data_IF_390816958931
#
_entry.id   IF_390816958931
#
_cell.length_a   1.000
_cell.length_b   1.000
_cell.length_c   1.000
_cell.angle_alpha   90.00
_cell.angle_beta   90.00
_cell.angle_gamma   90.00
#
_symmetry.space_group_name_H-M   'P 1'
#
loop_
_entity.id
_entity.type
_entity.pdbx_description
1 polymer ?
#
# COMPACT_ATOMS: atom_id res chain seq x y z
N UNK A 1 11.94 -8.82 18.08
CA UNK A 1 10.43 -9.41 17.06
C UNK A 1 11.22 -9.13 15.44
N UNK A 2 11.06 -10.16 15.02
CA UNK A 2 11.34 -9.65 13.38
C UNK A 2 10.64 -9.05 12.38
N UNK A 3 11.15 -8.22 11.32
CA UNK A 3 10.17 -7.27 10.34
C UNK A 3 9.46 -7.95 9.94
N UNK A 4 9.70 -9.01 9.46
CA UNK A 4 8.69 -9.46 8.32
C UNK A 4 7.51 -10.24 9.46
N UNK A 5 7.55 -10.83 10.32
CA UNK A 5 6.39 -11.17 11.40
C UNK A 5 5.30 -10.14 11.39
N UNK A 6 6.01 -9.09 11.39
CA UNK A 6 4.71 -7.52 11.78
C UNK A 6 4.23 -7.53 9.98
N UNK A 7 5.02 -8.10 9.15
CA UNK A 7 4.35 -7.79 7.71
C UNK A 7 3.13 -8.70 7.55
N UNK A 8 3.55 -9.92 7.91
CA UNK A 8 2.47 -11.35 8.12
C UNK A 8 1.51 -10.78 8.87
N UNK A 9 1.10 -10.38 9.99
CA UNK A 9 0.37 -10.11 10.82
C UNK A 9 -0.53 -8.88 10.21
N UNK A 10 0.22 -7.78 9.66
CA UNK A 10 -0.39 -6.56 8.94
C UNK A 10 -1.53 -7.33 8.05
N UNK A 11 -1.10 -8.27 7.10
CA UNK A 11 -2.14 -8.75 6.18
C UNK A 11 -2.94 -10.00 6.74
N UNK A 12 -2.81 -10.77 7.77
CA UNK A 12 -3.85 -11.66 8.27
C UNK A 12 -4.46 -11.29 9.18
N UNK A 13 -4.31 -9.48 9.82
CA UNK A 13 -5.43 -8.93 10.02
C UNK A 13 -5.93 -7.77 9.44
N UNK A 14 -5.62 -8.14 7.89
CA UNK A 14 -6.24 -7.04 7.04
C UNK A 14 -6.11 -5.37 7.17
N UNK A 15 -4.76 -5.11 7.77
CA UNK A 15 -4.41 -3.87 8.51
C UNK A 15 -4.14 -2.94 7.25
N UNK A 16 -4.25 -1.74 7.29
CA UNK A 16 -3.75 -0.59 6.23
C UNK A 16 -2.45 0.02 6.39
N UNK A 17 -2.58 0.38 7.55
CA UNK A 17 -1.47 0.88 7.79
C UNK A 17 -0.42 -0.13 9.31
N UNK A 18 0.71 0.45 9.27
CA UNK A 18 1.61 -0.17 10.55
C UNK A 18 2.56 1.46 11.35
N UNK A 19 2.27 1.53 11.84
CA UNK A 19 3.09 2.62 12.93
C UNK A 19 4.08 1.79 13.81
N UNK A 20 5.32 2.42 13.44
CA UNK A 20 6.82 1.97 14.58
C UNK A 20 7.28 3.60 15.07
N UNK A 21 7.08 3.99 16.14
CA UNK A 21 7.53 4.46 17.15
C UNK A 21 8.01 4.48 18.45
N UNK A 22 9.08 4.98 18.90
CA UNK A 22 9.35 4.86 20.91
C UNK A 22 7.88 5.12 21.31
N UNK A 23 8.42 4.74 22.39
CA UNK A 23 7.60 5.05 23.74
C UNK A 23 6.21 3.92 23.46
N UNK A 24 5.36 3.16 22.22
CA UNK A 24 4.35 2.93 21.83
C UNK A 24 5.25 0.88 21.52
N UNK A 25 4.07 0.20 21.53
CA UNK A 25 4.05 -1.13 20.95
C UNK A 25 4.15 -0.36 19.50
N UNK A 26 4.83 -1.67 18.83
CA UNK A 26 4.59 -1.54 16.81
C UNK A 26 2.81 -1.81 17.11
N UNK A 27 1.91 -1.02 16.34
CA UNK A 27 0.86 -0.78 16.41
C UNK A 27 0.85 -0.81 14.58
N UNK A 28 -1.05 -1.29 14.95
CA UNK A 28 -1.72 -1.85 13.58
C UNK A 28 -3.28 -1.06 13.28
N UNK A 29 -2.80 -0.05 12.29
CA UNK A 29 -4.64 0.27 11.94
C UNK A 29 -5.38 -0.59 11.27
N UNK A 30 -6.52 -0.97 11.97
CA UNK A 30 -7.52 -1.62 11.66
C UNK A 30 -8.79 -1.50 11.45
N UNK A 31 -9.53 -1.26 10.48
CA UNK A 31 -10.87 -0.68 10.49
C UNK A 31 -11.02 0.87 10.66
N UNK A 32 -9.81 1.44 10.53
CA UNK A 32 -9.77 3.03 10.94
C UNK A 32 -9.25 2.98 12.67
N UNK A 33 -9.32 1.99 13.36
CA UNK A 33 -8.93 1.70 14.50
C UNK A 33 -7.73 1.25 14.95
N UNK A 34 -6.92 2.20 15.49
CA UNK A 34 -5.24 1.80 16.05
C UNK A 34 -5.24 1.36 17.23
N UNK A 35 -4.70 -0.80 16.71
CA UNK A 35 -4.75 -1.62 17.81
C UNK A 35 -3.25 -2.03 17.79
N UNK A 36 -2.38 -2.01 18.98
CA UNK A 36 -0.82 -2.53 19.70
C UNK A 36 -0.79 -3.68 19.31
N UNK A 37 -0.04 -3.75 18.83
CA UNK A 37 0.30 -5.53 18.63
C UNK A 37 1.89 -5.91 19.62
N UNK A 38 1.48 -6.29 20.57
CA UNK A 38 1.80 -6.56 21.59
C UNK A 38 1.65 -5.56 23.10
N UNK A 39 2.48 -5.83 23.84
CA UNK A 39 2.64 -5.17 25.21
C UNK A 39 3.67 -4.25 25.41
N UNK A 40 4.86 -4.31 25.04
CA UNK A 40 5.92 -3.97 25.59
C UNK A 40 6.57 -2.64 24.50
N UNK A 41 6.67 -1.88 24.78
CA UNK A 41 6.51 -0.27 24.08
C UNK A 41 8.24 -0.78 23.19
N UNK A 42 8.57 -0.17 22.37
CA UNK A 42 9.81 0.14 21.54
C UNK A 42 10.56 1.16 22.75
N UNK A 43 12.11 0.48 22.99
CA UNK A 43 13.01 1.82 23.02
C UNK A 43 13.48 2.04 21.32
N UNK A 44 14.09 3.47 21.78
CA UNK A 44 14.21 4.16 20.97
C UNK A 44 15.65 3.71 19.66
N UNK A 45 16.66 2.78 20.57
CA UNK A 45 16.92 1.81 19.24
C UNK A 45 16.23 0.82 18.92
N UNK A 46 15.34 -0.03 19.62
CA UNK A 46 14.06 -0.96 18.95
C UNK A 46 13.50 -0.28 17.51
N UNK A 47 13.08 0.80 17.66
CA UNK A 47 12.36 1.31 16.61
C UNK A 47 13.69 1.79 15.40
N UNK A 48 14.52 1.89 16.02
CA UNK A 48 15.74 2.36 14.50
C UNK A 48 16.24 1.24 13.81
N UNK A 49 16.78 -0.17 14.83
CA UNK A 49 16.91 -0.97 14.10
C UNK A 49 15.43 -1.60 13.12
N UNK A 50 14.55 -1.66 13.67
CA UNK A 50 13.25 -1.97 13.04
C UNK A 50 13.37 -1.33 11.48
N UNK A 51 13.22 0.34 12.06
CA UNK A 51 13.16 0.99 10.26
C UNK A 51 14.58 1.07 9.62
N UNK A 52 15.73 0.79 9.87
CA UNK A 52 17.02 0.69 9.30
C UNK A 52 17.18 -0.75 8.78
N UNK A 53 16.71 -1.61 9.14
CA UNK A 53 16.32 -3.22 8.60
C UNK A 53 15.63 -3.32 7.70
N UNK A 54 14.70 -2.52 6.86
CA UNK A 54 13.90 -2.06 5.71
C UNK A 54 14.70 -1.67 4.43
N UNK A 55 15.65 -0.42 4.64
CA UNK A 55 16.43 -0.04 4.45
C UNK A 55 17.60 -0.67 3.78
N UNK A 56 17.96 -0.11 2.34
CA UNK A 56 19.67 -0.36 1.33
C UNK A 56 20.23 0.49 2.04
N UNK A 57 21.35 0.18 1.93
CA UNK A 57 22.69 1.55 2.19
C UNK A 57 22.74 2.27 1.85
N UNK A 58 22.28 2.54 0.39
CA UNK A 58 22.08 3.71 -0.01
C UNK A 58 21.09 4.94 0.72
N UNK A 59 19.56 4.10 0.65
CA UNK A 59 18.38 4.69 1.79
C UNK A 59 18.61 5.16 2.85
N UNK A 60 19.45 4.34 3.49
CA UNK A 60 20.01 4.91 5.09
C UNK A 60 21.05 6.07 5.21
N UNK A 61 21.86 6.25 4.03
CA UNK A 61 22.13 7.26 3.98
C UNK A 61 21.98 8.38 3.42
N UNK A 62 20.45 8.67 2.87
CA UNK A 62 20.13 9.37 2.28
C UNK A 62 19.16 9.55 3.37
N UNK A 63 18.41 8.40 4.58
CA UNK A 63 17.57 9.24 5.33
C UNK A 63 18.28 9.86 6.35
N UNK A 64 19.66 9.07 6.47
CA UNK A 64 20.43 9.86 7.93
C UNK A 64 20.82 11.44 7.61
N UNK A 65 20.39 12.10 6.17
CA UNK A 65 21.09 12.80 5.36
C UNK A 65 19.63 14.15 5.54
N UNK A 66 18.81 13.71 5.45
CA UNK A 66 17.61 14.61 5.19
C UNK A 66 16.29 14.26 6.24
N UNK A 67 16.28 13.26 7.34
CA UNK A 67 16.09 12.98 8.05
C UNK A 67 14.40 12.90 7.73
N UNK A 68 14.25 12.43 6.32
CA UNK A 68 12.92 11.71 5.95
C UNK A 68 13.24 11.10 4.70
N UNK A 69 12.65 9.59 4.34
CA UNK A 69 12.52 9.27 3.46
C UNK A 69 11.53 8.37 2.84
N UNK A 70 11.11 8.20 1.93
CA UNK A 70 9.83 7.52 0.97
C UNK A 70 10.13 7.03 0.24
N UNK A 71 9.99 5.50 0.32
CA UNK A 71 10.13 4.23 -0.63
C UNK A 71 9.26 3.21 -0.46
N UNK A 72 9.07 2.43 -1.50
CA UNK A 72 8.52 1.03 -1.35
C UNK A 72 9.24 -0.14 -1.12
N UNK A 73 8.48 -1.23 -0.15
CA UNK A 73 9.08 -2.58 -0.15
C UNK A 73 8.17 -3.43 -0.87
N UNK A 74 8.82 -4.19 -0.80
CA UNK A 74 8.05 -5.60 -1.99
C UNK A 74 8.41 -7.17 -1.31
N UNK A 75 7.68 -7.40 -0.22
CA UNK A 75 8.34 -8.78 0.61
C UNK A 75 7.53 -10.05 -0.11
N UNK A 76 9.04 -10.71 -0.44
CA UNK A 76 9.21 -11.98 -1.23
C UNK A 76 8.11 -13.11 -0.34
N UNK A 77 8.30 -13.05 1.00
CA UNK A 77 8.13 -13.86 2.00
C UNK A 77 6.47 -13.64 2.69
N UNK A 78 5.55 -12.63 1.74
CA UNK A 78 4.37 -12.54 2.03
C UNK A 78 3.65 -12.20 0.87
N UNK A 79 3.45 -13.30 0.13
CA UNK A 79 2.14 -12.79 -1.05
C UNK A 79 2.55 -11.99 -2.23
N UNK A 80 3.83 -11.44 -2.21
CA UNK A 80 4.43 -10.55 -2.78
C UNK A 80 3.71 -8.77 -2.45
N UNK A 81 3.07 -8.92 -1.40
CA UNK A 81 2.66 -7.76 -1.17
C UNK A 81 3.60 -6.58 -1.23
N UNK A 82 2.98 -5.46 -1.46
CA UNK A 82 3.84 -4.17 -2.11
C UNK A 82 3.39 -2.94 -0.56
N UNK A 83 4.51 -2.56 -0.22
CA UNK A 83 3.85 -1.61 0.62
C UNK A 83 4.77 0.12 0.32
N UNK A 84 4.52 0.86 0.89
CA UNK A 84 4.92 1.95 0.67
C UNK A 84 5.21 2.40 2.39
N UNK A 85 6.47 2.44 2.54
CA UNK A 85 7.15 3.06 3.38
C UNK A 85 6.87 5.05 3.86
N UNK A 86 7.33 5.13 4.51
CA UNK A 86 7.27 6.98 4.87
C UNK A 86 8.08 6.60 6.59
N UNK A 87 9.54 7.00 6.15
CA UNK A 87 10.36 6.97 7.55
C UNK A 87 10.74 8.59 7.83
N UNK A 88 10.80 8.95 9.22
CA UNK A 88 11.07 10.28 9.31
C UNK A 88 11.80 10.62 10.91
N UNK A 89 12.53 11.61 11.07
CA UNK A 89 12.96 11.61 12.61
C UNK A 89 11.56 12.84 13.11
N UNK A 90 11.14 12.11 14.26
CA UNK A 90 10.25 13.42 15.04
C UNK A 90 10.73 13.69 16.92
N UNK A 91 11.14 14.91 16.93
CA UNK A 91 11.62 15.07 18.46
C UNK A 91 13.10 14.01 18.01
N UNK A 92 13.94 13.99 17.40
CA UNK A 92 15.09 13.22 17.07
C UNK A 92 15.12 11.79 17.56
N UNK A 93 13.54 11.21 17.71
CA UNK A 93 13.54 9.59 17.39
C UNK A 93 12.58 9.13 16.16
N UNK A 94 12.90 7.85 15.57
CA UNK A 94 12.40 7.38 14.18
C UNK A 94 11.59 7.24 14.16
N UNK A 95 10.86 7.22 13.78
CA UNK A 95 8.96 7.38 13.06
C UNK A 95 8.82 6.26 12.00
N UNK A 96 8.46 5.28 11.70
CA UNK A 96 8.11 4.60 10.34
C UNK A 96 6.60 4.50 10.56
N UNK A 97 6.20 5.09 9.21
CA UNK A 97 4.75 4.56 8.89
C UNK A 97 4.21 3.17 7.69
N UNK A 98 4.38 1.98 7.40
CA UNK A 98 3.86 1.31 6.36
C UNK A 98 2.37 1.43 5.90
N UNK A 99 2.08 1.62 4.73
CA UNK A 99 0.73 0.94 4.09
C UNK A 99 0.74 0.34 3.35
N UNK A 100 0.19 -0.84 3.86
CA UNK A 100 -0.50 -1.68 2.57
C UNK A 100 -0.53 -1.20 0.99
N UNK A 101 -0.01 -1.78 -0.04
CA UNK A 101 -0.69 -1.64 -1.51
C UNK A 101 -1.34 -2.85 -1.70
N UNK A 102 -2.84 -2.47 -2.00
CA UNK A 102 -3.60 -3.39 -2.69
C UNK A 102 -2.66 -3.37 -4.28
N UNK A 103 -2.19 -4.16 -4.55
CA UNK A 103 -1.93 -5.11 -6.38
C UNK A 103 -2.72 -5.47 -6.63
N UNK A 104 -3.73 -6.38 -6.14
CA UNK A 104 -4.82 -7.08 -6.51
C UNK A 104 -6.54 -5.75 -6.96
N UNK A 105 -6.58 -5.68 -8.50
CA UNK A 105 -7.44 -4.80 -9.28
C UNK A 105 -8.62 -5.67 -9.44
N UNK A 106 -9.62 -5.26 -8.26
CA UNK A 106 -10.90 -5.92 -8.07
C UNK A 106 -11.79 -5.57 -9.34
N UNK A 107 -12.27 -6.47 -9.65
CA UNK A 107 -13.28 -6.96 -10.97
C UNK A 107 -14.46 -6.05 -10.85
N UNK A 108 -15.02 -5.07 -12.14
CA UNK A 108 -16.16 -4.57 -11.96
C UNK A 108 -17.62 -5.19 -11.16
N UNK A 109 -17.23 -6.44 -10.68
CA UNK A 109 -18.81 -7.55 -10.45
C UNK A 109 -18.43 -7.19 -8.81
N UNK A 110 -16.89 -7.06 -8.50
CA UNK A 110 -16.80 -6.73 -7.25
C UNK A 110 -17.18 -5.51 -6.71
N UNK A 111 -16.82 -4.76 -7.49
CA UNK A 111 -16.71 -3.50 -6.99
C UNK A 111 -19.07 -3.47 -6.91
N UNK A 112 -19.61 -3.81 -7.59
CA UNK A 112 -20.70 -3.68 -7.56
C UNK A 112 -21.07 -2.41 -8.12
N UNK A 113 -20.26 -2.28 -9.38
CA UNK A 113 -20.56 -1.15 -10.38
C UNK A 113 -21.68 -1.38 -11.08
N UNK A 114 -22.21 -0.61 -12.18
CA UNK A 114 -23.58 -0.30 -12.93
C UNK A 114 -22.85 -1.27 -14.36
N UNK A 115 -23.74 -1.98 -14.89
CA UNK A 115 -23.06 -2.32 -16.31
C UNK A 115 -22.74 -1.09 -17.17
N UNK A 116 -23.49 -0.19 -17.24
CA UNK A 116 -23.25 0.52 -18.22
C UNK A 116 -22.03 0.95 -18.26
N UNK A 117 -21.14 0.95 -17.13
CA UNK A 117 -19.83 1.46 -17.06
C UNK A 117 -18.65 0.46 -18.37
N UNK A 118 -19.61 -0.73 -18.56
CA UNK A 118 -18.79 -1.76 -19.39
C UNK A 118 -18.68 -0.99 -21.04
N UNK A 119 -20.13 -0.76 -21.24
CA UNK A 119 -20.21 0.27 -22.63
C UNK A 119 -19.73 1.42 -22.75
N UNK A 120 -19.98 2.76 -21.53
CA UNK A 120 -18.90 3.48 -21.70
C UNK A 120 -17.65 3.28 -21.60
N UNK A 121 -16.58 2.17 -21.75
CA UNK A 121 -15.23 2.38 -21.60
C UNK A 121 -14.86 1.64 -22.79
N UNK A 122 -16.05 0.96 -23.35
CA UNK A 122 -16.26 1.27 -24.81
C UNK A 122 -16.30 1.95 -26.03
N UNK A 123 -16.73 3.05 -25.30
CA UNK A 123 -17.25 4.39 -26.32
C UNK A 123 -15.15 5.08 -27.03
N UNK A 124 -15.42 5.02 -28.12
CA UNK A 124 -13.74 5.51 -28.72
C UNK A 124 -13.80 6.91 -28.29
N UNK A 125 -14.36 7.62 -28.24
CA UNK A 125 -14.09 9.10 -27.79
C UNK A 125 -15.04 9.76 -26.81
N UNK A 126 -14.28 10.53 -26.25
CA UNK A 126 -15.06 11.21 -24.93
C UNK A 126 -14.39 11.40 -23.95
N UNK A 127 -14.74 11.97 -22.46
CA UNK A 127 -13.84 11.88 -21.14
C UNK A 127 -15.12 11.23 -20.44
N UNK A 128 -14.50 10.34 -19.43
CA UNK A 128 -15.70 10.21 -18.45
C UNK A 128 -15.25 10.61 -17.61
N UNK A 129 -15.81 11.15 -16.38
CA UNK A 129 -15.25 12.16 -14.84
C UNK A 129 -16.26 11.04 -14.02
N UNK A 130 -15.55 10.64 -12.86
CA UNK A 130 -15.59 9.88 -12.15
C UNK A 130 -15.62 11.14 -10.39
N UNK A 131 -16.70 11.53 -10.68
CA UNK A 131 -16.68 11.92 -9.10
C UNK A 131 -17.86 11.89 -7.60
N UNK A 132 -17.13 12.20 -6.92
CA UNK A 132 -17.46 11.66 -5.44
C UNK A 132 -16.67 11.82 -4.36
N UNK A 133 -17.30 11.86 -3.34
CA UNK A 133 -16.44 11.91 -1.93
C UNK A 133 -15.29 10.87 -2.27
N UNK A 134 -13.99 11.70 -1.42
CA UNK A 134 -12.54 11.38 -1.28
C UNK A 134 -12.60 9.53 -0.20
N UNK A 135 -13.19 8.85 -1.33
CA UNK A 135 -13.15 7.13 -0.59
C UNK A 135 -12.54 6.59 -1.62
N UNK A 136 -11.91 5.21 -1.10
CA UNK A 136 -10.96 4.45 -1.70
C UNK A 136 -11.50 4.07 -3.45
N UNK A 137 -12.63 4.08 -3.70
CA UNK A 137 -13.23 3.38 -4.69
C UNK A 137 -13.38 4.16 -6.17
N UNK A 138 -12.75 5.58 -5.92
CA UNK A 138 -12.33 6.06 -7.06
C UNK A 138 -11.51 6.25 -7.70
N UNK A 139 -10.15 5.24 -6.77
CA UNK A 139 -8.88 5.43 -7.41
C UNK A 139 -9.14 3.66 -7.93
N UNK A 140 -10.15 2.89 -7.13
CA UNK A 140 -10.15 1.77 -7.66
C UNK A 140 -11.13 0.87 -9.14
N UNK A 141 -11.57 2.40 -9.11
CA UNK A 141 -12.56 1.92 -10.25
C UNK A 141 -12.36 2.02 -12.07
N UNK A 142 -11.29 2.86 -11.91
CA UNK A 142 -10.42 3.17 -13.26
C UNK A 142 -9.52 1.73 -14.06
N UNK A 143 -8.90 1.46 -12.94
CA UNK A 143 -8.17 0.27 -13.12
C UNK A 143 -8.92 -1.03 -13.46
N UNK A 144 -10.16 -1.37 -12.73
CA UNK A 144 -10.76 -2.11 -12.94
C UNK A 144 -11.69 -2.51 -14.35
N UNK A 145 -11.61 -0.78 -14.65
CA UNK A 145 -12.76 -1.01 -16.23
C UNK A 145 -11.75 -0.69 -17.53
N UNK A 146 -10.22 -0.41 -16.74
CA UNK A 146 -9.38 -0.64 -17.88
C UNK A 146 -8.48 -1.74 -18.05
N UNK A 147 -8.70 -2.78 -16.93
CA UNK A 147 -7.82 -4.30 -16.82
C UNK A 147 -9.02 -5.08 -16.72
N UNK A 148 -9.73 -5.69 -18.19
CA UNK A 148 -11.00 -6.51 -17.51
C UNK A 148 -10.14 -7.79 -17.45
N UNK A 149 -10.82 -8.86 -16.64
CA UNK A 149 -9.75 -10.12 -16.69
C UNK A 149 -9.98 -11.03 -18.22
N UNK A 150 -10.68 -10.40 -18.62
CA UNK A 150 -11.33 -11.05 -20.45
C UNK A 150 -10.59 -10.21 -21.42
N UNK A 151 -9.65 -11.51 -22.46
CA UNK A 151 -8.98 -10.25 -23.62
C UNK A 151 -10.71 -9.52 -24.29
N UNK A 152 -10.88 -8.64 -24.36
CA UNK A 152 -12.03 -8.60 -25.51
C UNK A 152 -11.19 -8.71 -27.06
N UNK A 153 -11.04 -9.57 -27.66
CA UNK A 153 -10.80 -9.60 -29.12
C UNK A 153 -10.66 -8.31 -30.14
N UNK A 154 -11.38 -6.91 -29.60
CA UNK A 154 -11.48 -6.02 -30.53
C UNK A 154 -10.62 -4.58 -30.20
N UNK A 155 -10.06 -4.70 -29.36
CA UNK A 155 -8.79 -3.30 -28.11
C UNK A 155 -7.54 -4.20 -28.28
N UNK A 156 -7.18 -3.98 -30.42
CA UNK A 156 -5.87 -3.70 -30.40
C UNK A 156 -5.35 -2.07 -29.68
N UNK A 157 -5.21 -2.33 -28.30
CA UNK A 157 -4.35 -1.30 -27.57
C UNK A 157 -3.16 -1.65 -27.75
N UNK A 158 -1.79 -0.59 -27.87
CA UNK A 158 -0.87 -0.35 -27.64
C UNK A 158 -0.29 -0.61 -26.41
N UNK A 159 0.96 -1.50 -26.61
CA UNK A 159 1.14 -2.72 -25.31
C UNK A 159 1.23 -2.14 -24.45
N UNK A 160 0.23 -2.41 -23.52
CA UNK A 160 -0.05 -1.60 -22.56
C UNK A 160 1.04 -2.53 -21.47
N UNK A 161 1.66 -1.86 -20.25
CA UNK A 161 2.60 -2.12 -19.22
C UNK A 161 1.45 -3.74 -18.95
N UNK A 162 2.15 -4.55 -18.33
CA UNK A 162 1.61 -5.83 -18.00
C UNK A 162 0.50 -5.74 -16.59
N UNK A 163 -0.98 -6.01 -16.61
CA UNK A 163 -1.41 -5.94 -15.68
C UNK A 163 -0.94 -7.29 -14.83
N UNK A 164 0.14 -6.66 -13.80
CA UNK A 164 0.91 -7.88 -12.81
C UNK A 164 -0.10 -8.05 -11.75
N UNK A 165 -0.72 -9.64 -12.13
CA UNK A 165 -1.63 -9.94 -11.31
C UNK A 165 -0.36 -10.83 -10.30
#
# INVERSE_FOLDING_TARGET
MEFDSLLKLMLDKKASDLFITRGVPPSLKINGKIMPVGKVPLSGGQARELVEAVMDDQQRTEFHAHHELNFAITSEHVEHARFRVSAFYQRNDVVMVLRLIETRIPTVEQLLLPPILDELVMTNRGIIFLVGAPVPAKSTTPPALVCPPHPHPSLVAPPSPPCHS
#
